data_IF_253143218102
#
_entry.id   IF_253143218102
#
_cell.length_a   1.000
_cell.length_b   1.000
_cell.length_c   1.000
_cell.angle_alpha   90.00
_cell.angle_beta   90.00
_cell.angle_gamma   90.00
#
_symmetry.space_group_name_H-M   'P 1'
#
loop_
_entity.id
_entity.type
_entity.pdbx_description
1 polymer ?
#
# COMPACT_ATOMS: atom_id res chain seq x y z
N UNK A 1 -24.37 -15.18 -4.17
CA UNK A 1 -23.83 -14.57 -3.06
C UNK A 1 -23.80 -13.31 -3.06
N UNK A 2 -25.02 -12.54 -2.69
CA UNK A 2 -25.50 -10.93 -2.74
C UNK A 2 -24.60 -10.34 -1.52
N UNK A 3 -23.71 -9.60 -1.89
CA UNK A 3 -23.45 -8.78 -0.79
C UNK A 3 -24.08 -7.72 -0.48
N UNK A 4 -24.93 -8.01 1.18
CA UNK A 4 -25.24 -6.83 1.67
C UNK A 4 -24.86 -5.63 2.00
N UNK A 5 -25.43 -4.31 2.02
CA UNK A 5 -25.14 -3.10 2.08
C UNK A 5 -23.89 -3.11 3.30
N UNK A 6 -24.19 -3.99 4.53
CA UNK A 6 -23.23 -3.67 5.65
C UNK A 6 -21.84 -4.20 5.02
N UNK A 7 -21.60 -4.66 4.23
CA UNK A 7 -20.55 -5.65 4.12
C UNK A 7 -19.85 -4.73 2.87
N UNK A 8 -20.26 -3.94 2.42
CA UNK A 8 -20.01 -3.04 1.52
C UNK A 8 -19.24 -1.64 2.39
N UNK A 9 -20.10 -1.41 3.10
CA UNK A 9 -19.62 -0.27 3.98
C UNK A 9 -18.04 -1.09 4.73
N UNK A 10 -17.82 -1.72 5.32
CA UNK A 10 -17.01 -2.83 6.02
C UNK A 10 -15.87 -3.03 4.86
N UNK A 11 -15.89 -2.94 3.33
CA UNK A 11 -14.90 -3.24 2.75
C UNK A 11 -14.34 -1.89 2.19
N UNK A 12 -15.75 -0.94 2.33
CA UNK A 12 -14.91 0.53 2.03
C UNK A 12 -13.59 0.89 3.19
N UNK A 13 -14.01 0.67 4.57
CA UNK A 13 -13.08 1.68 5.44
C UNK A 13 -12.29 0.41 5.81
N UNK A 14 -12.00 -1.43 5.43
CA UNK A 14 -10.51 -1.82 5.53
C UNK A 14 -9.69 -2.03 4.30
N UNK A 15 -10.23 -1.15 3.19
CA UNK A 15 -9.80 -1.40 1.84
C UNK A 15 -7.92 -0.61 1.65
N UNK A 16 -8.16 0.71 2.73
CA UNK A 16 -6.63 1.04 2.78
C UNK A 16 -5.50 0.33 3.51
N UNK A 17 -5.91 -0.40 4.92
CA UNK A 17 -5.78 -1.41 5.46
C UNK A 17 -5.11 -2.85 4.31
N UNK A 18 -6.01 -3.36 3.85
CA UNK A 18 -5.83 -4.01 2.67
C UNK A 18 -4.94 -3.91 1.87
N UNK A 19 -4.88 -2.68 1.15
CA UNK A 19 -3.62 -1.90 0.12
C UNK A 19 -2.52 -1.69 0.59
N UNK A 20 -2.42 -1.85 2.15
CA UNK A 20 -0.99 -1.69 3.08
C UNK A 20 -0.42 -2.99 2.91
N UNK A 21 -1.20 -4.00 3.62
CA UNK A 21 -0.93 -5.55 3.73
C UNK A 21 -0.49 -5.95 2.42
N UNK A 22 -0.96 -5.72 1.62
CA UNK A 22 -0.59 -6.08 0.25
C UNK A 22 0.37 -5.80 -0.33
N UNK A 23 0.81 -4.51 -0.39
CA UNK A 23 1.83 -3.53 -0.42
C UNK A 23 3.24 -3.97 -0.15
N UNK A 24 3.00 -4.49 1.70
CA UNK A 24 3.61 -5.36 2.57
C UNK A 24 4.17 -6.18 2.00
N UNK A 25 3.40 -7.27 1.46
CA UNK A 25 3.82 -8.14 1.27
C UNK A 25 4.45 -8.06 -0.52
N UNK A 26 4.46 -7.53 -1.33
CA UNK A 26 4.86 -7.58 -2.44
C UNK A 26 6.24 -6.90 -2.04
N UNK A 27 6.44 -6.11 -1.43
CA UNK A 27 7.82 -5.52 -0.96
C UNK A 27 8.61 -6.82 -0.43
N UNK A 28 8.34 -7.57 0.34
CA UNK A 28 8.57 -9.13 0.48
C UNK A 28 9.01 -10.10 -0.54
N UNK A 29 8.16 -10.60 -1.37
CA UNK A 29 8.12 -10.86 -2.86
C UNK A 29 9.79 -10.50 -3.65
N UNK A 30 9.40 -8.89 -4.03
CA UNK A 30 10.35 -8.31 -4.61
C UNK A 30 12.26 -8.83 -3.96
N UNK A 31 12.06 -8.46 -2.56
CA UNK A 31 13.34 -8.90 -1.96
C UNK A 31 13.71 -10.27 -2.33
N UNK A 32 12.31 -11.24 -2.12
CA UNK A 32 12.89 -12.56 -1.99
C UNK A 32 13.33 -13.21 -3.40
N UNK A 33 12.71 -12.78 -4.11
CA UNK A 33 13.10 -13.24 -5.72
C UNK A 33 14.25 -12.50 -6.04
N UNK A 34 14.32 -11.02 -5.98
CA UNK A 34 16.00 -10.62 -6.29
C UNK A 34 16.87 -11.21 -5.66
N UNK A 35 16.91 -11.57 -4.25
CA UNK A 35 17.98 -12.20 -3.32
C UNK A 35 17.83 -14.00 -3.65
N UNK A 36 17.15 -14.25 -4.21
CA UNK A 36 16.93 -15.96 -4.04
C UNK A 36 17.39 -16.42 -6.08
N UNK A 37 16.94 -15.16 -6.83
CA UNK A 37 16.95 -15.92 -8.26
C UNK A 37 18.04 -14.64 -8.96
N UNK A 38 18.34 -13.49 -8.44
CA UNK A 38 19.08 -12.49 -9.32
C UNK A 38 18.55 -11.65 -9.83
N UNK A 39 17.28 -11.57 -9.50
CA UNK A 39 16.40 -10.84 -10.28
C UNK A 39 16.56 -9.28 -10.15
N UNK A 40 16.37 -8.49 -11.14
CA UNK A 40 16.09 -6.96 -10.87
C UNK A 40 17.27 -5.96 -10.16
N UNK A 41 18.67 -6.63 -10.13
CA UNK A 41 19.78 -6.36 -9.77
C UNK A 41 20.41 -5.20 -10.31
N UNK A 42 20.12 -4.66 -11.58
CA UNK A 42 20.73 -3.98 -12.43
C UNK A 42 20.16 -2.77 -11.82
N UNK A 43 21.63 -1.60 -12.20
CA UNK A 43 21.14 -0.26 -11.23
C UNK A 43 21.11 0.44 -11.91
N UNK A 44 20.09 1.64 -11.98
CA UNK A 44 19.58 2.66 -12.65
C UNK A 44 19.71 3.71 -11.43
N UNK A 45 20.25 4.71 -12.14
CA UNK A 45 20.47 6.05 -11.14
C UNK A 45 21.11 5.71 -9.60
N UNK A 46 22.04 4.78 -9.59
CA UNK A 46 22.45 4.86 -8.03
C UNK A 46 21.90 3.74 -7.31
N UNK A 47 20.49 2.76 -8.04
CA UNK A 47 19.74 2.32 -7.25
C UNK A 47 19.47 0.86 -7.90
N UNK A 48 18.67 -0.09 -7.15
CA UNK A 48 18.91 -1.33 -7.64
C UNK A 48 17.17 -1.36 -8.34
N UNK A 49 16.57 -1.73 -9.44
CA UNK A 49 16.04 -1.79 -10.03
C UNK A 49 15.15 -2.43 -9.21
N UNK A 50 14.82 -3.48 -8.22
CA UNK A 50 13.94 -3.88 -6.83
C UNK A 50 13.26 -2.38 -6.74
N UNK A 51 14.49 -1.51 -5.97
CA UNK A 51 14.10 -0.45 -5.38
C UNK A 51 12.99 0.70 -5.84
N UNK A 52 13.19 0.53 -7.19
CA UNK A 52 12.56 1.81 -8.05
C UNK A 52 11.21 0.71 -8.52
N UNK A 53 11.23 -0.64 -8.23
CA UNK A 53 10.00 -1.45 -8.34
C UNK A 53 9.19 -1.01 -7.07
N UNK A 54 9.46 -1.36 -5.93
CA UNK A 54 8.86 -0.92 -4.74
C UNK A 54 8.52 0.64 -5.00
N UNK A 55 9.05 1.51 -4.88
CA UNK A 55 8.90 3.03 -5.26
C UNK A 55 7.68 3.50 -6.32
N UNK A 56 7.53 2.80 -7.29
CA UNK A 56 6.29 2.75 -8.32
C UNK A 56 5.10 2.05 -7.38
N UNK A 57 5.31 0.60 -7.04
CA UNK A 57 4.33 0.36 -6.29
C UNK A 57 3.77 0.62 -5.11
N UNK A 58 4.43 1.83 -4.68
CA UNK A 58 3.98 2.65 -3.48
C UNK A 58 3.35 3.70 -3.59
N UNK A 59 4.09 4.52 -4.56
CA UNK A 59 3.20 5.54 -5.59
C UNK A 59 1.91 5.23 -6.09
N UNK A 60 1.59 3.94 -6.27
CA UNK A 60 0.56 3.66 -6.97
C UNK A 60 -0.34 2.96 -5.79
N UNK A 61 0.02 2.28 -5.16
CA UNK A 61 -0.84 2.31 -3.72
C UNK A 61 -1.58 3.27 -3.18
N UNK A 62 -0.45 4.55 -2.70
CA UNK A 62 -0.68 5.61 -2.20
C UNK A 62 -2.05 6.74 -2.67
N UNK A 63 -2.01 6.10 -4.02
CA UNK A 63 -2.66 6.87 -5.18
C UNK A 63 -3.95 6.27 -5.22
N UNK A 64 -4.40 5.13 -5.02
CA UNK A 64 -5.46 4.03 -5.16
C UNK A 64 -6.54 4.33 -3.75
N UNK A 65 -4.83 4.25 -2.57
CA UNK A 65 -5.80 4.84 -1.13
C UNK A 65 -6.16 6.12 -1.15
N UNK A 66 -5.84 6.90 -2.06
CA UNK A 66 -6.73 8.56 -1.78
C UNK A 66 -7.42 7.93 -2.83
N UNK A 67 -7.62 7.81 -3.83
CA UNK A 67 -9.27 7.44 -4.57
C UNK A 67 -10.13 6.73 -3.98
N UNK A 68 -9.80 5.32 -3.03
CA UNK A 68 -10.53 4.89 -2.44
C UNK A 68 -11.30 5.73 -1.75
N UNK A 69 -10.13 6.43 -0.26
CA UNK A 69 -10.91 7.43 0.47
C UNK A 69 -11.65 8.66 -0.06
N UNK A 70 -11.75 9.26 -0.99
CA UNK A 70 -12.88 10.18 -1.86
C UNK A 70 -13.24 9.28 -2.38
N UNK A 71 -13.83 8.50 -2.92
CA UNK A 71 -15.03 7.61 -3.05
C UNK A 71 -15.89 7.32 -2.11
N UNK A 72 -15.56 6.70 -0.60
CA UNK A 72 -16.06 6.29 0.09
C UNK A 72 -16.75 6.97 1.17
N UNK A 73 -15.72 8.50 0.98
CA UNK A 73 -16.24 9.48 1.99
C UNK A 73 -17.42 10.31 1.01
N UNK A 74 -17.22 10.20 -0.11
CA UNK A 74 -18.53 10.63 -0.98
C UNK A 74 -19.73 9.85 -0.86
N UNK A 75 -19.82 8.40 -1.13
CA UNK A 75 -20.79 7.30 -0.77
C UNK A 75 -21.28 7.39 0.80
N UNK A 76 -20.60 7.77 1.74
CA UNK A 76 -20.97 8.21 3.15
C UNK A 76 -21.81 9.07 3.47
N UNK A 77 -21.46 10.43 3.24
CA UNK A 77 -22.06 11.72 2.70
C UNK A 77 -23.37 11.49 2.18
N UNK A 78 -23.33 11.40 0.99
CA UNK A 78 -24.63 10.98 0.59
C UNK A 78 -25.63 9.93 0.75
N UNK A 79 -25.47 9.39 2.40
CA UNK A 79 -26.36 8.46 2.42
C UNK A 79 -26.57 9.06 4.10
N UNK A 80 -25.96 10.11 4.72
CA UNK A 80 -26.28 10.67 6.50
C UNK A 80 -25.34 10.05 7.00
N UNK A 81 -24.87 9.01 6.91
CA UNK A 81 -24.01 8.18 8.15
C UNK A 81 -22.61 8.57 8.22
N UNK A 82 -22.29 9.64 8.08
CA UNK A 82 -20.67 10.37 7.55
C UNK A 82 -19.99 10.20 8.78
N UNK A 83 -20.28 10.02 9.94
CA UNK A 83 -19.01 10.72 11.37
C UNK A 83 -18.24 9.79 11.30
N UNK A 84 -18.56 8.72 12.19
CA UNK A 84 -18.03 7.28 12.65
C UNK A 84 -17.17 7.24 11.89
N UNK A 85 -18.03 6.38 10.66
CA UNK A 85 -17.45 5.66 10.05
C UNK A 85 -16.45 6.19 8.54
N UNK A 86 -17.03 7.56 8.49
CA UNK A 86 -15.98 8.52 7.30
C UNK A 86 -14.65 8.76 8.32
N UNK A 87 -14.77 8.89 9.52
CA UNK A 87 -13.50 9.46 10.37
C UNK A 87 -12.56 8.18 10.32
N UNK A 88 -13.31 7.17 10.85
CA UNK A 88 -12.66 5.49 10.67
C UNK A 88 -11.99 5.45 9.41
N UNK A 89 -12.59 5.24 8.28
CA UNK A 89 -11.87 5.33 7.11
C UNK A 89 -10.78 6.21 6.32
N UNK A 90 -10.72 7.68 7.39
CA UNK A 90 -10.16 8.80 6.94
C UNK A 90 -8.18 8.11 7.91
N UNK A 91 -9.04 7.98 9.31
CA UNK A 91 -7.69 7.58 10.29
C UNK A 91 -7.16 6.39 9.85
N UNK A 92 -7.41 5.40 9.46
CA UNK A 92 -7.28 4.27 8.46
C UNK A 92 -6.71 4.07 7.19
N UNK A 93 -6.77 5.06 6.48
CA UNK A 93 -6.57 5.36 5.13
C UNK A 93 -4.83 6.48 5.66
N UNK A 94 -5.18 7.16 6.76
CA UNK A 94 -3.71 7.90 6.77
C UNK A 94 -2.61 7.21 7.79
N UNK A 95 -2.77 6.59 8.82
CA UNK A 95 -1.63 5.10 9.29
C UNK A 95 -1.64 4.17 8.32
N UNK A 96 -2.57 3.49 7.28
CA UNK A 96 -1.95 2.76 6.57
C UNK A 96 -1.11 3.32 5.20
N UNK A 97 -1.33 4.71 4.99
CA UNK A 97 -0.69 5.68 4.36
C UNK A 97 0.99 5.65 5.00
N UNK A 98 0.68 6.25 6.04
CA UNK A 98 2.10 6.64 6.60
C UNK A 98 3.05 5.16 6.39
N UNK A 99 2.06 4.00 7.43
CA UNK A 99 3.10 2.59 6.88
C UNK A 99 3.63 2.47 5.60
N UNK A 100 2.63 2.49 4.69
CA UNK A 100 3.62 2.15 2.87
C UNK A 100 4.89 3.35 3.22
N UNK A 101 4.64 4.93 3.51
CA UNK A 101 5.76 5.64 3.20
C UNK A 101 7.18 5.27 4.36
N UNK A 102 6.59 4.61 4.83
CA UNK A 102 7.41 3.97 6.31
C UNK A 102 8.16 2.84 6.04
N UNK A 103 7.74 2.25 5.15
CA UNK A 103 8.41 0.73 5.03
C UNK A 103 8.89 0.66 3.44
N UNK A 104 8.84 1.75 2.75
CA UNK A 104 8.99 2.65 1.13
C UNK A 104 10.86 2.83 1.83
N UNK A 105 10.88 3.93 3.14
CA UNK A 105 11.87 4.36 2.91
C UNK A 105 13.42 3.30 3.01
N UNK A 106 13.20 2.82 3.63
CA UNK A 106 14.58 1.17 3.93
C UNK A 106 14.98 0.64 2.48
N UNK A 107 14.34 0.89 1.51
CA UNK A 107 14.49 0.51 -0.08
C UNK A 107 15.15 2.13 -0.81
N UNK A 108 15.37 2.42 -0.23
CA UNK A 108 15.82 3.40 -0.68
C UNK A 108 17.61 4.14 -0.04
N UNK A 109 17.66 3.25 0.89
CA UNK A 109 19.17 3.53 1.67
C UNK A 109 19.54 1.79 2.12
N UNK A 110 19.08 1.17 2.26
CA UNK A 110 19.81 -0.44 2.73
C UNK A 110 19.61 -1.15 1.08
N UNK A 111 20.73 -2.34 0.89
CA UNK A 111 20.40 -3.18 -0.15
C UNK A 111 19.54 -4.16 0.30
N UNK A 112 19.30 -4.53 -0.89
CA UNK A 112 17.82 -5.55 -0.27
C UNK A 112 18.47 -7.30 -0.39
N UNK A 113 19.65 -6.81 -0.55
CA UNK A 113 20.41 -8.41 -0.36
C UNK A 113 21.88 -8.20 0.71
N UNK A 114 22.08 -9.05 1.67
CA UNK A 114 23.68 -9.25 2.54
C UNK A 114 24.44 -9.70 1.25
N UNK A 115 25.46 -9.27 2.16
CA UNK A 115 27.03 -9.71 1.23
C UNK A 115 26.95 -11.40 1.09
N UNK A 116 26.78 -11.97 0.11
CA UNK A 116 27.16 -12.97 -0.01
C UNK A 116 28.38 -13.78 0.87
N UNK A 117 28.18 -14.68 1.40
CA UNK A 117 29.09 -15.34 2.32
C UNK A 117 29.71 -16.68 1.60
#
# INVERSE_FOLDING_TARGET
MTRGPAARHLAGVLAAPLLWFAHFFAIYIVNALGCARGLWQARWAGLPLSSWLIVAVSVLVLLLMGWLWRRTRRALRARGAADFLGWLAGALAALSALAVVWETWPALWVPACGPAL
#
